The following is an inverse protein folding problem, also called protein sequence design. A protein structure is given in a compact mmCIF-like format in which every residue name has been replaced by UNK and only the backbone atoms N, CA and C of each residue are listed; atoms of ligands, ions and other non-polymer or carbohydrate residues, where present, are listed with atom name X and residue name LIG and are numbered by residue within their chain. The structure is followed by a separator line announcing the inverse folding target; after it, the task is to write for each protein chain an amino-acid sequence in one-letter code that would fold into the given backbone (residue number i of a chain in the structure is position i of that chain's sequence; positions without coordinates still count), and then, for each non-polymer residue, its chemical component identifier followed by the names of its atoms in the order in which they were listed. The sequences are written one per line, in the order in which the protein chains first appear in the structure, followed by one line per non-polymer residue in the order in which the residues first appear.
data_IF_011237930458
#
_entry.id   IF_011237930458
#
_cell.length_a   1.000
_cell.length_b   1.000
_cell.length_c   1.000
_cell.angle_alpha   90.00
_cell.angle_beta   90.00
_cell.angle_gamma   90.00
#
_symmetry.space_group_name_H-M   'P 1'
#
loop_
_entity.id
_entity.type
_entity.pdbx_description
1 polymer ?
#
# COMPACT_ATOMS: atom_id res chain seq x y z
N UNK A 1 -8.63 6.84 -6.18
CA UNK A 1 -7.27 6.45 -5.88
C UNK A 1 -7.27 8.19 -5.06
N UNK A 2 -6.90 7.69 -4.12
CA UNK A 2 -6.75 8.89 -2.91
C UNK A 2 -5.02 9.42 -3.24
N UNK A 3 -4.95 10.41 -3.55
CA UNK A 3 -3.39 11.25 -3.01
C UNK A 3 -3.20 10.88 -1.24
N UNK A 4 -1.83 10.65 -0.95
CA UNK A 4 -1.03 10.69 0.40
C UNK A 4 -1.49 12.49 0.95
N UNK A 5 -2.54 12.29 1.17
CA UNK A 5 -3.46 13.82 2.09
C UNK A 5 -4.44 13.17 2.61
N UNK A 6 -4.14 13.80 4.08
CA UNK A 6 -4.94 12.71 5.40
C UNK A 6 -6.37 13.31 5.07
N UNK A 7 -6.88 14.91 4.54
CA UNK A 7 -7.94 14.53 4.35
C UNK A 7 -8.22 14.14 2.82
N UNK A 8 -8.12 13.96 2.42
CA UNK A 8 -8.19 13.40 0.43
C UNK A 8 -9.09 11.97 1.41
N UNK A 9 -7.68 11.29 2.08
CA UNK A 9 -8.37 10.08 2.69
C UNK A 9 -9.20 10.07 3.69
N UNK A 10 -9.93 10.76 4.07
CA UNK A 10 -10.96 10.80 5.01
C UNK A 10 -11.98 10.85 4.07
N UNK A 11 -11.69 11.83 2.73
CA UNK A 11 -13.19 11.96 2.46
C UNK A 11 -13.64 10.60 1.02
N UNK A 12 -12.48 9.94 0.93
CA UNK A 12 -12.87 8.64 -0.33
C UNK A 12 -13.15 7.26 0.94
N UNK A 13 -13.08 7.48 2.24
CA UNK A 13 -13.19 6.45 3.25
C UNK A 13 -14.56 6.70 3.58
N UNK A 14 -15.38 8.13 4.16
CA UNK A 14 -16.27 8.37 3.80
C UNK A 14 -17.27 8.11 3.21
N UNK A 15 -17.00 8.34 2.19
CA UNK A 15 -17.28 8.31 0.52
C UNK A 15 -17.66 6.58 0.16
N UNK A 16 -17.02 6.18 0.42
CA UNK A 16 -16.85 4.68 0.25
C UNK A 16 -17.83 3.78 1.24
N UNK A 17 -17.60 4.29 2.47
CA UNK A 17 -18.24 3.80 3.63
C UNK A 17 -20.38 3.95 2.95
N UNK A 18 -20.54 5.23 2.87
CA UNK A 18 -21.71 5.65 2.27
C UNK A 18 -22.47 5.44 1.35
N UNK A 19 -21.67 5.10 0.01
CA UNK A 19 -21.75 4.61 -1.14
C UNK A 19 -22.13 2.89 -0.77
N UNK A 20 -21.36 1.84 0.07
CA UNK A 20 -21.99 0.94 0.34
C UNK A 20 -23.08 0.47 1.11
N UNK A 21 -23.20 1.19 2.23
CA UNK A 21 -24.21 1.19 3.10
C UNK A 21 -25.35 1.96 1.87
N UNK A 22 -25.39 2.82 1.26
CA UNK A 22 -26.71 2.73 0.42
C UNK A 22 -27.76 1.69 -0.10
N UNK A 23 -27.03 0.81 -0.26
CA UNK A 23 -27.66 -0.53 -1.12
C UNK A 23 -27.20 -1.65 0.09
N UNK A 24 -26.66 -1.10 1.61
CA UNK A 24 -26.96 -2.21 2.39
C UNK A 24 -25.79 -3.11 2.69
N UNK A 25 -24.72 -2.79 2.12
CA UNK A 25 -23.43 -3.96 1.67
C UNK A 25 -22.46 -3.36 2.50
N UNK A 26 -21.21 -4.02 2.50
CA UNK A 26 -20.10 -3.76 3.33
C UNK A 26 -19.08 -2.91 2.89
N UNK A 27 -18.21 -2.09 2.57
CA UNK A 27 -17.06 -1.31 1.89
C UNK A 27 -16.30 -2.16 1.99
N UNK A 28 -15.76 -2.37 0.75
CA UNK A 28 -14.40 -3.02 0.22
C UNK A 28 -13.01 -2.51 0.17
N UNK A 29 -11.86 -2.41 0.67
CA UNK A 29 -10.84 -1.51 0.52
C UNK A 29 -9.89 -2.03 -0.27
N UNK A 30 -9.06 -1.72 -1.22
CA UNK A 30 -8.09 -2.04 -2.36
C UNK A 30 -7.08 -1.04 -2.79
N UNK A 31 -5.80 -1.71 -2.00
CA UNK A 31 -4.92 -0.74 -2.43
C UNK A 31 -4.39 -0.56 -3.88
N UNK A 32 -4.18 -1.92 -4.10
CA UNK A 32 -3.55 -2.59 -5.55
C UNK A 32 -4.44 -3.56 -6.53
N UNK A 33 -4.21 -4.05 -7.53
CA UNK A 33 -5.17 -5.23 -8.12
C UNK A 33 -4.27 -5.54 -9.29
N UNK A 34 -4.75 -5.90 -10.03
CA UNK A 34 -3.92 -6.31 -11.29
C UNK A 34 -4.14 -5.15 -12.68
N UNK A 35 -4.82 -4.03 -12.29
CA UNK A 35 -5.36 -3.23 -13.35
C UNK A 35 -4.40 -1.67 -13.03
N UNK A 36 -4.23 -1.71 -11.79
CA UNK A 36 -3.58 -0.14 -11.20
C UNK A 36 -2.56 -0.53 -10.49
N UNK A 37 -1.42 0.78 -11.00
CA UNK A 37 -0.27 0.91 -10.68
C UNK A 37 -0.16 0.48 -9.10
N UNK A 38 1.16 -0.52 -9.22
CA UNK A 38 1.71 -1.15 -7.20
C UNK A 38 1.71 0.28 -6.49
N UNK A 39 1.07 -0.11 -5.10
CA UNK A 39 0.73 0.72 -4.21
C UNK A 39 2.79 1.90 -3.76
N UNK A 40 3.11 0.93 -4.12
CA UNK A 40 4.68 1.85 -3.49
C UNK A 40 5.47 2.54 -4.41
N UNK A 41 4.91 2.29 -6.20
CA UNK A 41 5.15 3.41 -7.17
C UNK A 41 4.00 4.32 -6.98
N UNK A 42 2.90 4.60 -7.09
CA UNK A 42 1.59 5.23 -6.57
C UNK A 42 2.25 6.10 -5.29
N UNK A 43 2.88 6.12 -4.72
CA UNK A 43 3.13 7.07 -3.26
C UNK A 43 4.89 7.36 -3.41
N UNK A 44 5.52 6.79 -4.86
CA UNK A 44 6.56 7.31 -4.59
C UNK A 44 7.13 8.50 -5.30
N UNK A 45 6.27 9.48 -5.90
CA UNK A 45 6.23 10.87 -6.53
C UNK A 45 5.41 11.73 -5.52
N UNK A 46 5.61 12.62 -5.95
CA UNK A 46 4.78 13.99 -5.68
C UNK A 46 3.13 13.32 -5.61
N UNK A 47 2.43 14.53 -4.58
CA UNK A 47 1.12 13.52 -4.14
C UNK A 47 0.05 14.92 -4.26
N UNK A 48 -0.35 15.18 -5.62
CA UNK A 48 -1.43 16.43 -5.62
C UNK A 48 -2.73 16.40 -4.77
N UNK A 49 -3.10 17.67 -4.28
CA UNK A 49 -4.39 18.22 -3.19
C UNK A 49 -5.83 17.44 -4.17
N UNK A 50 -5.39 16.64 -5.49
CA UNK A 50 -6.67 15.93 -5.65
C UNK A 50 -6.71 14.78 -6.01
N UNK A 51 -8.05 14.10 -6.16
CA UNK A 51 -7.89 12.56 -6.70
C UNK A 51 -7.58 12.44 -7.88
N UNK A 52 -6.28 11.63 -8.50
CA UNK A 52 -5.96 10.87 -9.48
C UNK A 52 -6.42 9.56 -10.13
N UNK A 53 -6.54 9.89 -11.20
CA UNK A 53 -6.96 8.64 -12.91
C UNK A 53 -5.78 7.55 -13.07
N UNK A 54 -5.77 6.59 -13.73
CA UNK A 54 -4.46 5.76 -13.87
C UNK A 54 -3.93 6.72 -15.03
N UNK A 55 -4.73 7.37 -16.18
CA UNK A 55 -3.94 7.76 -17.15
C UNK A 55 -3.11 8.73 -16.90
N UNK A 56 -3.05 9.83 -15.23
CA UNK A 56 -2.94 10.94 -15.09
C UNK A 56 -1.63 10.35 -14.26
N UNK A 57 -2.27 8.93 -13.47
CA UNK A 57 -0.34 8.48 -12.96
C UNK A 57 0.26 7.83 -13.70
N UNK A 58 0.33 7.53 -14.91
CA UNK A 58 1.17 6.87 -15.67
C UNK A 58 2.00 7.47 -16.80
N UNK A 59 1.00 8.92 -16.86
CA UNK A 59 1.44 9.87 -17.46
C UNK A 59 2.66 11.04 -17.45
N UNK A 60 2.76 10.60 -16.11
CA UNK A 60 4.17 11.66 -15.13
C UNK A 60 5.04 10.62 -14.98
N UNK A 61 5.02 9.41 -15.35
CA UNK A 61 6.72 8.41 -15.05
C UNK A 61 7.62 8.74 -15.71
N UNK A 62 7.20 9.55 -17.24
CA UNK A 62 8.74 10.14 -17.74
C UNK A 62 9.00 11.47 -17.39
N UNK A 63 8.26 11.66 -16.46
CA UNK A 63 8.71 13.38 -16.17
C UNK A 63 9.25 13.66 -14.54
N UNK A 64 9.03 12.12 -13.72
CA UNK A 64 9.26 12.32 -12.18
C UNK A 64 9.97 11.01 -11.97
N UNK A 65 10.89 10.98 -11.07
CA UNK A 65 11.65 9.66 -10.95
C UNK A 65 10.97 9.24 -9.73
N UNK A 66 10.90 8.07 -9.41
CA UNK A 66 10.68 7.60 -8.36
C UNK A 66 11.26 7.43 -7.12
N UNK A 67 10.88 8.36 -5.78
CA UNK A 67 11.51 7.60 -4.59
C UNK A 67 10.50 6.46 -3.90
N UNK A 68 11.58 5.35 -4.45
CA UNK A 68 10.78 3.79 -3.65
C UNK A 68 11.13 3.71 -2.78
N UNK A 69 11.60 4.15 -1.97
CA UNK A 69 12.09 4.13 -0.33
C UNK A 69 10.98 5.19 0.17
N UNK A 70 10.54 6.36 -0.34
CA UNK A 70 8.92 6.91 0.68
C UNK A 70 8.13 6.00 0.60
N UNK A 71 7.74 6.14 -1.03
CA UNK A 71 6.93 4.72 -1.59
C UNK A 71 6.17 3.54 -0.98
N UNK A 72 7.87 2.79 -0.04
CA UNK A 72 7.66 1.65 0.56
C UNK A 72 6.96 2.18 2.25
N UNK A 73 7.31 3.14 2.46
CA UNK A 73 7.51 3.92 4.06
C UNK A 73 5.55 4.45 3.94
N UNK A 74 4.90 4.79 2.63
CA UNK A 74 3.83 5.21 2.83
C UNK A 74 2.87 3.86 1.99
N UNK A 75 3.13 3.11 1.59
CA UNK A 75 2.67 1.71 1.03
C UNK A 75 2.54 1.08 2.31
N UNK A 76 3.32 1.34 3.06
CA UNK A 76 3.18 0.08 4.48
C UNK A 76 1.93 0.93 5.53
N UNK A 77 2.28 2.32 5.89
CA UNK A 77 1.22 3.20 6.59
C UNK A 77 -0.17 3.25 6.02
N UNK A 78 -0.36 2.86 4.45
CA UNK A 78 -1.91 2.54 4.07
C UNK A 78 -1.90 1.39 4.22
N UNK A 79 -0.95 0.02 4.57
CA UNK A 79 -1.66 -1.27 4.60
C UNK A 79 -2.22 -1.02 6.11
N UNK A 80 -1.57 -0.31 6.80
CA UNK A 80 -2.15 -0.55 8.23
C UNK A 80 -3.45 0.23 8.50
N UNK A 81 -3.78 1.39 7.55
CA UNK A 81 -5.35 1.93 7.23
C UNK A 81 -6.01 1.01 6.51
N UNK A 82 -5.76 0.56 5.85
CA UNK A 82 -6.58 -0.36 5.20
C UNK A 82 -7.18 -1.32 5.73
N UNK A 83 -6.36 -1.98 7.34
CA UNK A 83 -6.44 -3.13 8.09
C UNK A 83 -6.62 -2.68 8.83
N UNK A 84 -7.68 -1.17 9.11
CA UNK A 84 -7.68 -1.33 10.30
C UNK A 84 -9.42 -0.15 10.28
N UNK A 85 -9.83 -0.42 8.78
CA UNK A 85 -11.08 -0.14 7.90
C UNK A 85 -12.18 -1.27 8.24
N UNK A 86 -13.25 -0.81 8.61
CA UNK A 86 -14.60 -1.40 8.50
C UNK A 86 -14.91 -2.76 7.33
N UNK A 87 -15.20 -3.75 7.07
CA UNK A 87 -15.48 -4.27 5.74
C UNK A 87 -14.72 -5.27 5.27
N UNK A 88 -14.63 -5.59 4.08
CA UNK A 88 -13.29 -6.63 3.47
C UNK A 88 -12.66 -6.12 2.69
N UNK A 89 -11.00 -6.27 3.25
CA UNK A 89 -10.01 -5.70 2.50
C UNK A 89 -9.22 -6.41 1.50
N UNK A 90 -8.91 -6.82 0.42
CA UNK A 90 -8.14 -7.26 -0.34
C UNK A 90 -6.16 -6.86 -0.50
N UNK A 91 -5.64 -7.91 -0.33
CA UNK A 91 -4.44 -7.44 -0.65
C UNK A 91 -3.97 -8.43 -1.74
N UNK A 92 -3.65 -7.20 -2.99
CA UNK A 92 -2.83 -8.03 -3.99
C UNK A 92 -1.71 -8.63 -3.94
N UNK A 93 -1.37 -9.66 -4.74
CA UNK A 93 -0.10 -10.33 -4.87
C UNK A 93 1.23 -9.53 -5.35
N UNK A 94 2.26 -9.49 -4.28
CA UNK A 94 3.14 -8.54 -4.12
C UNK A 94 3.25 -7.32 -3.14
N UNK A 95 1.80 -6.75 -2.95
CA UNK A 95 1.75 -5.69 -2.08
C UNK A 95 2.40 -5.83 -0.76
N UNK A 96 2.35 -6.95 -0.12
CA UNK A 96 3.01 -7.58 1.27
C UNK A 96 4.60 -7.82 1.42
N UNK A 97 4.65 -7.79 -0.17
CA UNK A 97 6.44 -7.87 -0.29
C UNK A 97 6.57 -5.87 -0.28
N UNK A 98 5.77 -5.08 -0.73
CA UNK A 98 6.11 -3.90 -1.44
C UNK A 98 6.54 -4.19 -2.59
N UNK A 99 5.89 -4.65 -3.55
CA UNK A 99 6.79 -4.15 -5.25
C UNK A 99 6.33 -3.55 -5.59
N UNK A 100 7.07 -2.61 -6.29
CA UNK A 100 7.21 -1.39 -6.95
C UNK A 100 6.68 -2.13 -8.14
N UNK A 101 6.08 -1.09 -9.06
CA UNK A 101 5.42 -1.13 -10.57
C UNK A 101 6.92 -1.46 -11.42
N UNK A 102 6.73 -2.25 -12.04
CA UNK A 102 7.96 -2.27 -13.42
C UNK A 102 7.17 -1.45 -14.56
N UNK A 103 7.96 0.04 -14.39
CA UNK A 103 7.62 1.45 -15.63
C UNK A 103 8.02 0.93 -16.72
N UNK A 104 9.35 0.57 -16.72
CA UNK A 104 10.32 0.51 -18.29
C UNK A 104 10.41 -1.35 -18.69
N UNK A 105 9.57 -2.06 -18.72
CA UNK A 105 9.22 -3.01 -19.86
C UNK A 105 9.45 -2.89 -21.15
N UNK A 106 10.47 -3.66 -22.26
CA UNK A 106 10.45 -4.01 -22.75
C UNK A 106 9.31 -3.96 -23.85
N UNK A 107 9.25 -3.43 -25.22
CA UNK A 107 7.90 -3.30 -25.36
C UNK A 107 7.63 -4.75 -26.43
N UNK A 108 8.46 -4.93 -26.72
CA UNK A 108 8.30 -6.41 -27.48
C UNK A 108 7.91 -7.46 -26.55
N UNK A 109 7.89 -7.44 -25.25
CA UNK A 109 8.07 -8.30 -24.02
C UNK A 109 6.33 -8.36 -23.62
N UNK A 110 5.71 -6.94 -24.04
CA UNK A 110 4.44 -6.56 -23.33
C UNK A 110 3.14 -7.86 -23.82
N UNK A 111 2.33 -7.81 -22.71
CA UNK A 111 1.56 -9.05 -22.66
C UNK A 111 -0.30 -8.45 -22.61
N UNK A 112 -0.11 -7.16 -22.36
CA UNK A 112 -1.21 -6.37 -22.36
C UNK A 112 -1.69 -6.20 -23.19
N UNK A 113 -2.64 -6.57 -23.86
CA UNK A 113 -3.70 -6.22 -25.23
C UNK A 113 -3.99 -4.15 -25.25
N UNK A 114 -3.90 -3.69 -24.16
CA UNK A 114 -3.93 -2.27 -24.10
C UNK A 114 -3.08 -1.47 -25.14
N UNK A 115 -2.06 -2.19 -24.99
CA UNK A 115 -0.60 -1.35 -26.01
C UNK A 115 -0.84 -1.66 -27.40
N UNK A 116 -1.55 -2.63 -27.56
CA UNK A 116 -1.69 -2.82 -28.79
C UNK A 116 -3.21 -1.92 -29.35
N UNK A 117 -3.58 -2.17 -28.85
CA UNK A 117 -5.32 -1.35 -28.80
C UNK A 117 -5.07 0.26 -28.91
N UNK A 118 -4.10 0.70 -27.94
CA UNK A 118 -3.46 1.97 -27.88
C UNK A 118 -3.12 2.26 -28.98
N UNK A 119 -2.64 1.85 -30.05
CA UNK A 119 -1.47 1.93 -31.03
C UNK A 119 -0.23 2.32 -30.84
N UNK A 120 -0.03 1.52 -29.51
CA UNK A 120 1.13 1.43 -28.77
C UNK A 120 1.85 3.10 -27.98
N UNK A 121 0.59 3.58 -27.56
CA UNK A 121 0.78 5.31 -26.46
C UNK A 121 0.33 4.48 -25.12
N UNK A 122 -0.09 3.62 -24.91
CA UNK A 122 -0.73 3.56 -23.52
C UNK A 122 0.09 2.27 -22.82
N UNK A 123 1.50 2.22 -22.12
CA UNK A 123 1.68 1.00 -21.58
C UNK A 123 1.37 -0.02 -20.63
N UNK A 124 -0.11 -0.01 -20.48
CA UNK A 124 -0.73 -1.11 -20.63
C UNK A 124 -0.88 -1.17 -18.67
N UNK A 125 -1.09 -2.73 -18.24
CA UNK A 125 -0.84 -2.75 -16.75
C UNK A 125 -0.07 -4.37 -16.59
N UNK A 126 0.82 -4.39 -17.22
CA UNK A 126 2.12 -5.41 -16.99
C UNK A 126 2.87 -5.32 -16.15
N UNK A 127 3.17 -4.36 -16.05
CA UNK A 127 4.08 -3.60 -14.62
C UNK A 127 3.66 -4.20 -13.23
N UNK A 128 2.47 -4.19 -12.88
CA UNK A 128 1.99 -4.80 -11.80
C UNK A 128 1.84 -6.29 -11.82
N UNK A 129 1.87 -7.12 -12.98
CA UNK A 129 1.78 -8.46 -13.22
C UNK A 129 3.22 -9.02 -13.54
N UNK A 130 3.88 -9.20 -13.17
CA UNK A 130 5.59 -9.41 -13.07
C UNK A 130 5.39 -10.45 -11.96
N UNK A 131 5.61 -11.76 -12.51
CA UNK A 131 5.51 -12.62 -11.71
C UNK A 131 6.70 -12.61 -10.49
N UNK A 132 6.00 -13.03 -9.36
CA UNK A 132 6.63 -12.66 -7.90
C UNK A 132 8.06 -13.21 -7.37
N UNK A 133 8.32 -12.73 -6.64
CA UNK A 133 9.92 -13.36 -6.31
C UNK A 133 10.08 -14.10 -4.98
N UNK A 134 9.94 -15.38 -5.12
CA UNK A 134 9.73 -16.20 -3.82
C UNK A 134 10.94 -16.42 -3.21
N UNK A 135 12.13 -16.72 -3.33
CA UNK A 135 13.55 -16.79 -3.17
C UNK A 135 14.39 -15.78 -3.59
N UNK A 136 15.89 -15.45 -2.74
CA UNK A 136 16.70 -14.58 -3.14
C UNK A 136 17.47 -15.14 -3.78
N UNK A 137 17.59 -15.94 -5.04
CA UNK A 137 18.43 -16.61 -5.75
C UNK A 137 18.40 -16.06 -7.16
N UNK A 138 18.86 -16.09 -8.27
CA UNK A 138 18.82 -15.27 -9.27
C UNK A 138 17.61 -15.09 -10.22
N UNK A 139 17.17 -14.12 -11.16
CA UNK A 139 15.98 -14.66 -11.81
C UNK A 139 15.89 -15.95 -12.36
N UNK A 140 14.86 -16.36 -12.18
CA UNK A 140 13.00 -15.47 -11.84
C UNK A 140 13.07 -15.76 -10.33
N UNK A 141 13.97 -15.80 -9.55
CA UNK A 141 13.37 -15.70 -8.04
C UNK A 141 12.68 -17.01 -7.35
N UNK A 142 12.81 -18.00 -8.09
CA UNK A 142 11.91 -19.27 -7.59
C UNK A 142 10.93 -19.65 -8.36
N UNK A 143 10.31 -18.59 -9.55
CA UNK A 143 8.87 -18.45 -9.91
C UNK A 143 9.22 -19.52 -11.03
N UNK A 144 10.24 -20.03 -11.75
CA UNK A 144 10.67 -21.10 -12.52
C UNK A 144 11.47 -21.71 -11.58
N UNK A 145 10.77 -23.05 -11.68
CA UNK A 145 12.08 -24.40 -11.14
C UNK A 145 13.37 -24.17 -11.63
N UNK A 146 13.75 -23.73 -12.94
CA UNK A 146 14.88 -23.38 -13.24
C UNK A 146 15.21 -22.39 -13.09
N UNK A 147 16.80 -22.18 -12.75
CA UNK A 147 17.33 -20.41 -12.63
C UNK A 147 17.60 -20.25 -14.22
N UNK A 148 16.82 -18.93 -14.28
CA UNK A 148 17.25 -18.66 -15.78
C UNK A 148 16.17 -18.96 -17.05
N UNK A 149 15.47 -19.04 -16.54
CA UNK A 149 13.99 -19.71 -17.49
C UNK A 149 13.32 -18.27 -17.74
N UNK A 150 13.03 -18.26 -19.15
CA UNK A 150 12.42 -16.37 -19.12
C UNK A 150 10.87 -17.00 -18.95
N UNK A 151 10.54 -16.03 -18.07
CA UNK A 151 9.21 -15.72 -17.71
C UNK A 151 8.32 -14.96 -18.76
N UNK A 152 7.04 -15.25 -19.18
CA UNK A 152 6.07 -14.40 -19.70
C UNK A 152 5.88 -12.81 -19.23
N UNK A 153 6.88 -12.32 -18.43
CA UNK A 153 7.40 -11.07 -18.20
C UNK A 153 8.15 -10.69 -17.24
N UNK A 154 9.48 -10.19 -17.50
CA UNK A 154 10.78 -10.19 -16.86
C UNK A 154 10.66 -9.98 -15.61
N UNK A 155 10.97 -10.23 -14.48
CA UNK A 155 11.73 -10.00 -13.59
C UNK A 155 12.54 -8.84 -13.50
N UNK A 156 12.93 -7.93 -12.66
CA UNK A 156 13.73 -6.99 -12.48
C UNK A 156 15.17 -7.82 -11.30
N UNK A 157 16.18 -7.49 -11.80
CA UNK A 157 17.40 -8.03 -11.40
C UNK A 157 17.83 -7.63 -9.81
N UNK A 158 16.80 -6.23 -9.34
CA UNK A 158 16.90 -5.87 -7.87
C UNK A 158 15.94 -6.83 -6.92
N UNK A 159 15.17 -7.16 -7.11
CA UNK A 159 13.96 -7.95 -6.50
C UNK A 159 14.19 -9.14 -5.57
N UNK A 160 15.64 -9.15 -5.52
CA UNK A 160 15.81 -10.33 -4.50
C UNK A 160 16.07 -10.17 -2.97
N UNK A 161 16.27 -8.74 -2.50
CA UNK A 161 15.71 -8.30 -1.53
C UNK A 161 14.28 -8.22 -0.84
N UNK A 162 13.29 -8.22 -1.78
CA UNK A 162 11.64 -8.31 -1.71
C UNK A 162 11.40 -9.38 -1.99
N UNK A 163 11.86 -10.38 -2.03
CA UNK A 163 11.83 -12.11 -2.21
C UNK A 163 10.91 -12.55 -1.24
N UNK A 164 10.10 -13.33 -0.89
CA UNK A 164 9.20 -14.20 -0.06
C UNK A 164 10.37 -14.61 1.21
N UNK A 165 11.30 -15.03 0.80
CA UNK A 165 12.73 -15.64 1.87
C UNK A 165 13.23 -14.55 2.32
N UNK A 166 13.83 -13.29 2.21
CA UNK A 166 14.20 -12.38 2.39
C UNK A 166 13.38 -11.57 3.24
N UNK A 167 11.99 -11.24 3.22
CA UNK A 167 11.27 -10.88 4.38
C UNK A 167 10.97 -12.07 5.05
N UNK A 168 10.82 -12.89 5.27
CA UNK A 168 10.42 -13.85 5.73
C UNK A 168 11.28 -13.68 6.99
N UNK A 169 12.52 -13.85 6.86
CA UNK A 169 14.18 -13.67 8.32
C UNK A 169 13.45 -12.54 8.47
N UNK A 170 13.38 -11.19 8.28
CA UNK A 170 13.71 -10.22 8.47
C UNK A 170 12.20 -9.68 9.75
N UNK A 171 12.42 -9.61 10.78
CA UNK A 171 11.03 -9.12 11.49
C UNK A 171 10.53 -7.84 11.49
N UNK A 172 11.35 -6.82 10.98
CA UNK A 172 10.50 -5.62 10.04
C UNK A 172 10.29 -5.38 8.87
N UNK A 173 10.11 -6.52 8.37
CA UNK A 173 10.10 -6.31 6.54
C UNK A 173 8.38 -6.39 6.59
N UNK A 174 8.24 -5.75 5.22
CA UNK A 174 6.48 -5.47 5.06
C UNK A 174 5.40 -6.89 5.22
N UNK A 175 6.25 -8.15 4.78
CA UNK A 175 5.98 -9.51 4.63
C UNK A 175 5.18 -9.65 6.31
N UNK A 176 6.16 -9.55 6.95
CA UNK A 176 5.91 -9.64 8.48
C UNK A 176 4.95 -8.64 8.91
N UNK A 177 4.79 -7.22 8.63
CA UNK A 177 4.12 -6.36 9.05
C UNK A 177 2.66 -6.58 8.78
N UNK A 178 2.77 -7.30 7.34
CA UNK A 178 1.27 -7.57 6.77
C UNK A 178 0.41 -9.17 7.74
N UNK A 179 1.55 -9.63 8.04
CA UNK A 179 1.20 -10.58 9.30
C UNK A 179 0.78 -10.35 10.15
N UNK A 180 1.23 -9.25 10.84
CA UNK A 180 1.04 -9.25 12.44
C UNK A 180 -0.14 -8.22 12.02
N UNK A 181 -0.47 -7.44 11.36
CA UNK A 181 -1.79 -6.67 10.83
C UNK A 181 -2.60 -8.03 10.72
N UNK A 182 -2.47 -8.53 10.12
CA UNK A 182 -3.30 -9.29 9.97
C UNK A 182 -4.22 -10.41 11.07
N UNK A 183 -2.84 -11.17 11.77
CA UNK A 183 -3.13 -11.92 13.26
C UNK A 183 -3.61 -10.76 14.33
N UNK A 184 -3.88 -9.85 14.19
CA UNK A 184 -3.78 -8.33 15.38
C UNK A 184 -5.51 -8.05 14.61
N UNK A 185 -5.89 -8.12 13.55
CA UNK A 185 -7.12 -7.66 12.72
C UNK A 185 -8.22 -8.08 13.56
N UNK A 186 -8.28 -9.49 13.12
CA UNK A 186 -9.42 -10.34 14.51
C UNK A 186 -9.83 -9.50 16.00
N UNK A 187 -9.04 -9.41 16.59
CA UNK A 187 -8.78 -8.95 17.83
C UNK A 187 -9.13 -7.36 18.06
N UNK A 188 -8.68 -6.71 17.88
CA UNK A 188 -9.09 -5.42 17.43
C UNK A 188 -9.90 -4.69 16.55
N UNK A 189 -10.42 -5.03 15.26
CA UNK A 189 -11.04 -4.60 14.28
C UNK A 189 -12.67 -5.22 14.10
N UNK A 190 -12.59 -6.59 14.41
CA UNK A 190 -14.06 -7.30 13.79
C UNK A 190 -14.93 -6.99 15.16
N UNK A 191 -15.86 -6.59 14.21
CA UNK A 191 -17.08 -6.02 15.48
C UNK A 191 -16.95 -4.56 16.09
N UNK A 192 -15.92 -4.25 15.73
CA UNK A 192 -15.23 -2.96 16.64
C UNK A 192 -16.35 -1.36 16.13
N UNK A 193 -17.32 -2.13 15.42
CA UNK A 193 -18.47 -0.42 14.70
C UNK A 193 -17.80 0.63 14.19
N UNK A 194 -18.53 1.32 13.73
CA UNK A 194 -18.48 2.27 13.12
C UNK A 194 -17.13 3.17 13.25
N UNK A 195 -16.22 3.95 11.86
CA UNK A 195 -14.97 4.78 11.72
C UNK A 195 -15.87 5.91 12.85
N UNK A 196 -15.37 6.59 13.88
CA UNK A 196 -15.11 7.75 14.53
C UNK A 196 -13.66 8.62 14.19
N UNK A 197 -13.94 9.63 13.28
CA UNK A 197 -12.67 10.69 13.14
C UNK A 197 -12.44 11.05 14.15
N UNK A 198 -11.51 11.09 14.28
CA UNK A 198 -10.60 12.17 16.08
C UNK A 198 -10.23 13.94 14.79
N UNK A 199 -10.45 14.53 15.52
CA UNK A 199 -10.04 15.85 15.84
C UNK A 199 -8.55 16.20 16.27
N UNK A 200 -7.41 16.22 15.10
CA UNK A 200 -5.92 15.86 14.85
C UNK A 200 -5.60 16.72 14.09
N UNK A 201 -3.99 16.94 14.11
CA UNK A 201 -3.72 18.04 12.95
C UNK A 201 -4.65 17.46 11.84
N UNK A 202 -4.01 18.65 10.68
CA UNK A 202 -4.83 18.75 9.81
C UNK A 202 -4.07 17.38 8.58
N UNK A 203 -2.21 17.52 8.14
CA UNK A 203 -1.61 16.47 7.62
C UNK A 203 -2.13 15.39 8.42
N UNK A 204 -2.61 14.85 9.69
CA UNK A 204 -3.02 13.32 10.41
C UNK A 204 -4.96 12.85 10.00
N UNK A 205 -4.54 11.82 9.88
CA UNK A 205 -5.77 11.39 9.75
C UNK A 205 -5.81 10.08 10.93
N UNK A 206 -6.46 9.94 11.89
CA UNK A 206 -6.85 8.99 12.91
C UNK A 206 -8.27 8.95 13.07
N UNK A 207 -8.76 7.57 13.18
CA UNK A 207 -10.44 7.26 13.68
C UNK A 207 -9.92 6.40 14.48
N UNK A 208 -10.96 6.24 15.66
CA UNK A 208 -11.25 5.64 16.52
C UNK A 208 -12.71 4.25 16.00
N UNK A 209 -12.47 3.05 16.48
CA UNK A 209 -13.38 1.85 15.99
C UNK A 209 -13.10 1.20 17.20
N UNK A 210 -14.11 0.89 18.38
CA UNK A 210 -14.43 -0.05 19.24
C UNK A 210 -13.41 0.34 20.16
N UNK A 211 -12.74 1.71 20.87
CA UNK A 211 -11.67 2.00 21.44
C UNK A 211 -10.36 1.55 21.10
N UNK A 212 -9.97 1.33 19.95
CA UNK A 212 -8.66 0.83 19.28
C UNK A 212 -8.60 2.44 18.16
N UNK A 213 -7.48 2.51 18.06
CA UNK A 213 -7.49 3.94 17.17
C UNK A 213 -6.18 3.57 16.07
N UNK A 214 -6.67 4.21 14.86
CA UNK A 214 -5.55 4.01 13.78
C UNK A 214 -5.41 5.33 13.68
N UNK A 215 -3.72 5.78 13.20
CA UNK A 215 -3.27 6.72 13.37
C UNK A 215 -2.29 6.98 11.90
N UNK A 216 -2.20 7.83 11.15
CA UNK A 216 -1.56 8.11 10.17
C UNK A 216 -1.15 9.38 9.40
N UNK A 217 0.62 9.68 9.59
CA UNK A 217 0.36 11.33 9.32
C UNK A 217 0.53 11.17 8.07
N UNK A 218 0.50 12.05 7.05
CA UNK A 218 0.80 12.33 5.95
C UNK A 218 1.04 13.55 5.04
N UNK A 219 1.74 14.47 6.37
CA UNK A 219 2.50 15.56 6.47
C UNK A 219 3.64 15.77 6.63
N UNK A 220 4.59 16.34 6.96
CA UNK A 220 6.04 16.43 6.62
C UNK A 220 6.87 16.86 8.05
N UNK A 221 5.65 17.01 9.23
CA UNK A 221 6.13 17.17 10.73
C UNK A 221 5.84 15.70 11.18
N UNK A 222 6.22 15.83 12.80
CA UNK A 222 5.78 14.50 13.08
C UNK A 222 5.02 15.18 14.44
N UNK A 223 4.12 14.15 14.76
CA UNK A 223 2.70 14.59 15.77
C UNK A 223 2.91 13.98 16.84
N UNK A 224 3.05 14.35 18.53
CA UNK A 224 2.95 13.72 19.71
C UNK A 224 1.30 12.87 19.16
N UNK A 225 1.72 11.55 19.78
CA UNK A 225 0.79 10.63 19.94
C UNK A 225 -0.05 10.64 21.13
N UNK A 226 -1.41 10.40 21.47
CA UNK A 226 -1.78 10.95 22.42
C UNK A 226 -1.40 10.03 23.81
N UNK A 227 -1.70 10.56 25.27
CA UNK A 227 -1.35 10.22 26.35
C UNK A 227 -2.63 8.81 26.89
N UNK A 228 -1.74 7.98 27.51
CA UNK A 228 -2.84 6.73 27.99
C UNK A 228 -2.65 5.47 26.82
N UNK A 229 -2.72 5.86 25.59
CA UNK A 229 -2.53 5.20 24.59
C UNK A 229 -0.93 4.36 24.51
N UNK A 230 -1.05 2.81 23.85
CA UNK A 230 -0.02 1.92 23.55
C UNK A 230 0.02 2.17 22.06
N UNK A 231 1.25 1.93 21.23
CA UNK A 231 1.17 1.45 20.13
C UNK A 231 1.36 -0.28 20.09
N UNK A 232 0.09 -0.67 19.76
CA UNK A 232 0.01 -2.34 19.28
C UNK A 232 0.68 -3.02 18.14
N UNK A 233 0.73 -1.70 17.07
CA UNK A 233 1.50 -2.05 15.90
C UNK A 233 2.05 -0.36 15.00
N UNK A 234 2.65 -0.41 14.25
CA UNK A 234 3.59 0.77 13.69
C UNK A 234 3.96 -0.12 11.95
N UNK A 235 3.89 1.07 11.10
CA UNK A 235 4.38 0.82 9.87
C UNK A 235 5.82 1.00 10.06
N UNK A 236 6.56 1.12 10.71
CA UNK A 236 7.97 1.29 11.18
C UNK A 236 8.22 1.02 12.28
N UNK A 237 9.62 0.68 12.62
CA UNK A 237 9.90 -0.03 13.86
C UNK A 237 10.14 1.20 15.25
N UNK A 238 10.14 2.26 14.43
CA UNK A 238 10.94 3.42 15.23
C UNK A 238 9.56 5.03 15.50
N UNK A 239 9.14 4.29 16.77
CA UNK A 239 7.72 4.69 17.18
C UNK A 239 7.70 5.13 18.69
N UNK A 240 8.15 6.42 19.12
CA UNK A 240 7.98 6.27 20.72
C UNK A 240 7.67 7.78 20.62
N UNK A 241 6.35 7.56 21.73
CA UNK A 241 5.76 8.79 21.68
C UNK A 241 5.43 10.19 20.38
N UNK A 242 5.94 9.84 19.62
CA UNK A 242 5.78 10.92 18.35
C UNK A 242 5.36 9.48 16.88
N UNK A 243 4.35 10.30 16.39
CA UNK A 243 4.40 9.81 15.03
C UNK A 243 4.93 10.31 13.61
N UNK A 244 5.95 10.33 13.29
CA UNK A 244 6.85 10.41 12.17
C UNK A 244 6.23 10.44 11.13
N UNK A 245 6.52 11.41 9.63
CA UNK A 245 5.91 11.76 8.59
C UNK A 245 5.76 10.01 7.74
N UNK A 246 5.06 10.14 6.80
CA UNK A 246 4.58 8.71 6.26
C UNK A 246 4.70 7.29 7.15
N UNK A 247 4.22 7.23 8.24
CA UNK A 247 4.14 6.26 9.22
C UNK A 247 2.79 6.50 9.78
N UNK A 248 2.02 5.09 9.62
CA UNK A 248 0.92 4.83 10.71
C UNK A 248 0.94 3.82 11.90
N UNK A 249 -0.10 3.95 12.58
CA UNK A 249 0.02 3.15 14.02
C UNK A 249 -1.26 2.46 14.10
N UNK A 250 -1.07 1.63 15.16
CA UNK A 250 -2.57 1.38 15.59
C UNK A 250 -2.58 1.77 17.05
N UNK A 251 -3.36 2.03 17.81
CA UNK A 251 -3.45 2.11 19.47
C UNK A 251 -4.44 1.55 20.05
N UNK A 252 -4.26 1.23 21.39
CA UNK A 252 -5.17 0.47 22.24
C UNK A 252 -4.94 1.55 24.08
N UNK A 253 -6.24 2.08 24.19
CA UNK A 253 -5.76 2.07 25.97
C UNK A 253 -4.91 1.45 26.88
N UNK A 254 -4.06 1.60 27.44
CA UNK A 254 -3.47 1.18 28.20
C UNK A 254 -4.17 0.64 29.63
#
# INVERSE_FOLDING_TARGET
RAPWRAEVLRDVVDDAIASAASVGAPPTWVLSNHDVTRTVTRFSRSQPGHLVGTDWERARWANEDPDHTLGRRRARAAALVQLALPGTAYVYQGEELALEEIENLPDDLRQDPTWVQSGFTDVGRDGCRIPLPWNETAVPYGFASTPGTATWLPQPEHWAEHSVQAQDRDPASTLNLYRDALKLRPSLWRGAGDVTWLDVAPNVAAFDRGGAQCWVNTGDDGVELPDGMTVVLASTSDVDGTLSPDTAVWLQAR
#
